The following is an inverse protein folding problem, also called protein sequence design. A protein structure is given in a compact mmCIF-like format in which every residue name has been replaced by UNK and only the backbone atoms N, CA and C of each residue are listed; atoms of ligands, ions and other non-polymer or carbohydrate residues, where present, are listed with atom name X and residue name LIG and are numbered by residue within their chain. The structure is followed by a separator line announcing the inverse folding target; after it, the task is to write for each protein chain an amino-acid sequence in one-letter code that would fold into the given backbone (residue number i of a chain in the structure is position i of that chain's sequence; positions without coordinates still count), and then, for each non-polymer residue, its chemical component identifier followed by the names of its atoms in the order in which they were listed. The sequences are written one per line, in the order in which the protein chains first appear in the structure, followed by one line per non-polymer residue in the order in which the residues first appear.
data_IF_290804236068
#
_entry.id   IF_290804236068
#
_cell.length_a   1.000
_cell.length_b   1.000
_cell.length_c   1.000
_cell.angle_alpha   90.00
_cell.angle_beta   90.00
_cell.angle_gamma   90.00
#
_symmetry.space_group_name_H-M   'P 1'
#
loop_
_entity.id
_entity.type
_entity.pdbx_description
1 polymer ?
#
# COMPACT_ATOMS: atom_id res chain seq x y z
N UNK A 1 59.20 -19.83 50.54
CA UNK A 1 57.65 -20.47 50.15
C UNK A 1 57.42 -19.19 49.63
N UNK A 2 57.10 -19.59 47.71
CA UNK A 2 56.39 -19.10 46.92
C UNK A 2 54.83 -19.28 47.11
N UNK A 3 53.94 -18.26 47.73
CA UNK A 3 53.12 -18.15 47.45
C UNK A 3 52.07 -17.57 45.94
N UNK A 4 51.46 -19.06 45.36
CA UNK A 4 51.17 -18.90 44.00
C UNK A 4 49.54 -17.78 44.14
N UNK A 5 49.63 -16.65 44.34
CA UNK A 5 48.27 -16.30 43.57
C UNK A 5 47.54 -16.58 42.40
N UNK A 6 46.23 -17.60 43.00
CA UNK A 6 45.38 -17.49 41.81
C UNK A 6 44.39 -16.66 41.66
N UNK A 7 44.85 -15.68 40.51
CA UNK A 7 43.81 -15.00 39.93
C UNK A 7 42.38 -15.45 39.54
N UNK A 8 41.72 -15.53 40.01
CA UNK A 8 40.32 -16.27 39.46
C UNK A 8 40.05 -15.34 37.89
N UNK A 9 40.17 -15.36 36.69
CA UNK A 9 39.51 -14.65 35.89
C UNK A 9 37.73 -14.92 35.63
N UNK A 10 37.22 -14.44 36.23
CA UNK A 10 35.95 -14.74 36.17
C UNK A 10 35.55 -13.69 34.35
N UNK A 11 35.64 -14.56 33.33
CA UNK A 11 35.09 -13.96 31.85
C UNK A 11 34.28 -13.76 32.03
N UNK A 12 33.44 -12.85 32.00
CA UNK A 12 31.76 -11.71 31.93
C UNK A 12 31.66 -12.57 30.21
N UNK A 13 30.97 -13.29 30.25
CA UNK A 13 30.83 -13.42 28.92
C UNK A 13 29.34 -12.00 28.34
N UNK A 14 29.86 -11.22 27.51
CA UNK A 14 29.37 -10.46 26.67
C UNK A 14 28.34 -11.13 25.97
N UNK A 15 27.23 -11.66 25.62
CA UNK A 15 27.10 -12.14 24.84
C UNK A 15 25.70 -10.53 23.85
N UNK A 16 26.50 -10.68 22.85
CA UNK A 16 26.00 -9.58 22.06
C UNK A 16 24.36 -9.80 21.76
N UNK A 17 23.39 -9.27 22.53
CA UNK A 17 22.05 -9.38 21.83
C UNK A 17 21.87 -8.98 20.45
N UNK A 18 21.68 -9.59 19.40
CA UNK A 18 21.65 -9.13 18.18
C UNK A 18 20.20 -8.85 18.52
N UNK A 19 19.82 -7.54 18.39
CA UNK A 19 18.58 -6.71 17.84
C UNK A 19 17.89 -7.23 16.92
N UNK A 20 17.58 -8.09 15.94
CA UNK A 20 17.17 -8.36 14.92
C UNK A 20 15.92 -7.27 14.81
N UNK A 21 16.21 -6.26 13.84
CA UNK A 21 15.22 -4.93 13.80
C UNK A 21 13.98 -5.70 12.68
N UNK A 22 13.30 -5.72 13.03
CA UNK A 22 11.94 -6.16 12.49
C UNK A 22 11.31 -4.96 11.92
N UNK A 23 12.13 -4.35 10.43
CA UNK A 23 11.69 -3.41 9.56
C UNK A 23 10.07 -3.88 9.17
N UNK A 24 9.29 -3.74 10.13
CA UNK A 24 7.85 -3.11 9.58
C UNK A 24 7.51 -2.32 8.78
N UNK A 25 7.57 -2.08 7.55
CA UNK A 25 6.72 -1.11 6.67
C UNK A 25 5.96 -0.49 7.41
N UNK A 26 6.44 1.08 7.93
CA UNK A 26 5.34 1.59 8.38
C UNK A 26 3.82 1.90 7.47
N UNK A 27 2.71 2.19 8.00
CA UNK A 27 1.44 2.45 7.26
C UNK A 27 1.59 3.72 6.61
N UNK A 28 2.67 4.23 6.73
CA UNK A 28 2.78 5.58 5.84
C UNK A 28 3.62 5.38 4.46
N UNK A 29 4.75 4.29 4.49
CA UNK A 29 5.25 4.29 3.53
C UNK A 29 3.83 3.43 1.97
N UNK A 30 3.25 2.54 2.98
CA UNK A 30 1.90 2.20 1.69
C UNK A 30 0.86 3.05 1.08
N UNK A 31 0.81 3.75 2.12
CA UNK A 31 0.05 5.04 1.19
C UNK A 31 1.26 5.46 0.46
N UNK A 32 2.07 6.18 0.51
CA UNK A 32 3.10 7.10 -0.33
C UNK A 32 3.06 5.66 -1.54
N UNK A 33 3.33 4.52 -1.65
CA UNK A 33 3.41 3.50 -2.32
C UNK A 33 1.76 3.82 -3.32
N UNK A 34 0.95 3.51 -2.67
CA UNK A 34 -0.25 3.68 -3.07
C UNK A 34 -0.56 4.73 -3.51
N UNK A 35 -0.19 5.64 -3.26
CA UNK A 35 -0.39 7.44 -4.15
C UNK A 35 0.50 7.25 -5.50
N UNK A 36 1.65 6.82 -5.05
CA UNK A 36 2.68 6.65 -6.30
C UNK A 36 2.01 5.94 -7.78
N UNK A 37 1.31 4.59 -7.23
CA UNK A 37 0.39 3.68 -8.40
C UNK A 37 -0.30 4.59 -8.88
N UNK A 38 -1.39 4.75 -7.60
CA UNK A 38 -3.16 5.33 -8.35
C UNK A 38 -2.32 6.55 -9.17
N UNK A 39 -1.45 6.87 -8.78
CA UNK A 39 -1.51 8.36 -9.87
C UNK A 39 -0.50 8.09 -11.17
N UNK A 40 -0.15 6.47 -11.23
CA UNK A 40 0.48 6.47 -12.53
C UNK A 40 -0.38 5.45 -13.33
N UNK A 41 -1.09 4.78 -12.66
CA UNK A 41 -2.12 4.14 -13.43
C UNK A 41 -3.68 4.35 -13.45
N UNK A 42 -4.16 5.06 -12.31
CA UNK A 42 -5.85 5.69 -12.19
C UNK A 42 -6.20 6.62 -12.58
N UNK A 43 -4.87 7.67 -12.37
CA UNK A 43 -5.45 9.07 -12.56
C UNK A 43 -5.89 9.54 -13.62
N UNK A 44 -5.27 9.20 -14.87
CA UNK A 44 -6.02 9.22 -15.83
C UNK A 44 -7.17 9.82 -16.45
N UNK A 45 -7.84 8.79 -15.80
CA UNK A 45 -8.95 8.22 -15.96
C UNK A 45 -10.36 8.84 -14.77
N UNK A 46 -9.34 8.64 -13.56
CA UNK A 46 -10.34 8.20 -12.19
C UNK A 46 -10.39 10.00 -11.73
N UNK A 47 -8.84 10.42 -12.26
CA UNK A 47 -8.84 11.96 -11.77
C UNK A 47 -7.90 12.03 -10.64
N UNK A 48 -7.01 12.99 -10.04
CA UNK A 48 -6.21 13.37 -9.04
C UNK A 48 -7.01 13.26 -7.81
N UNK A 49 -8.50 14.07 -7.72
CA UNK A 49 -9.42 13.72 -6.75
C UNK A 49 -10.38 12.25 -6.51
N UNK A 50 -9.87 11.62 -7.77
CA UNK A 50 -11.06 10.79 -7.37
C UNK A 50 -12.19 10.57 -7.88
N UNK A 51 -12.47 11.55 -8.57
CA UNK A 51 -13.83 12.59 -8.79
C UNK A 51 -14.33 11.54 -10.26
N UNK A 52 -13.54 10.58 -11.25
CA UNK A 52 -13.77 10.25 -12.04
C UNK A 52 -13.64 11.05 -13.30
N UNK A 53 -13.04 12.45 -13.10
CA UNK A 53 -13.23 13.39 -14.28
C UNK A 53 -11.23 13.38 -14.60
N UNK A 54 -10.80 12.51 -15.02
CA UNK A 54 -9.01 12.45 -15.11
C UNK A 54 -9.07 12.70 -16.67
N UNK A 55 -8.21 13.01 -17.45
CA UNK A 55 -8.11 14.19 -18.40
C UNK A 55 -8.32 12.74 -19.74
N UNK A 56 -8.45 11.55 -19.45
CA UNK A 56 -8.49 10.41 -20.48
C UNK A 56 -10.64 10.18 -19.78
N UNK A 57 -11.31 10.68 -19.17
CA UNK A 57 -12.54 10.51 -18.75
C UNK A 57 -13.89 11.12 -20.14
N UNK A 58 -13.34 12.37 -20.45
CA UNK A 58 -14.31 12.37 -21.56
C UNK A 58 -14.54 11.55 -22.43
N UNK A 59 -13.55 11.07 -22.98
CA UNK A 59 -13.73 9.98 -24.26
C UNK A 59 -14.03 8.76 -23.45
N UNK A 60 -14.28 8.64 -22.52
CA UNK A 60 -14.64 7.50 -21.81
C UNK A 60 -16.28 7.41 -21.57
N UNK A 61 -16.97 6.26 -22.07
CA UNK A 61 -18.41 5.68 -22.00
C UNK A 61 -18.47 4.22 -21.73
N UNK A 62 -19.06 3.79 -20.39
CA UNK A 62 -19.88 4.77 -19.23
C UNK A 62 -18.55 5.21 -18.79
N UNK A 63 -18.62 6.93 -17.83
CA UNK A 63 -17.77 7.50 -17.12
C UNK A 63 -17.13 6.43 -15.95
N UNK A 64 -15.75 6.54 -15.63
CA UNK A 64 -15.12 6.56 -14.69
C UNK A 64 -16.05 6.40 -13.44
N UNK A 65 -16.16 5.54 -12.74
CA UNK A 65 -16.52 6.10 -11.03
C UNK A 65 -15.88 7.06 -10.75
N UNK A 66 -16.52 7.49 -9.59
CA UNK A 66 -16.28 8.78 -8.69
C UNK A 66 -16.60 8.14 -7.00
N UNK A 67 -15.06 7.84 -6.75
CA UNK A 67 -14.36 7.49 -5.36
C UNK A 67 -14.96 8.31 -4.07
N UNK A 68 -14.82 9.72 -4.76
CA UNK A 68 -15.67 10.26 -3.49
C UNK A 68 -16.96 10.09 -3.03
N UNK A 69 -17.91 9.57 -3.96
CA UNK A 69 -19.14 9.13 -3.71
C UNK A 69 -19.50 8.00 -2.53
N UNK A 70 -19.87 8.08 -1.35
CA UNK A 70 -20.49 7.04 -0.95
C UNK A 70 -20.97 5.70 -1.39
N UNK A 71 -22.02 5.88 -2.10
CA UNK A 71 -22.36 4.74 -2.59
C UNK A 71 -21.26 4.08 -3.20
N UNK A 72 -20.57 4.37 -3.88
CA UNK A 72 -19.62 3.43 -4.77
C UNK A 72 -18.40 2.32 -3.69
N UNK A 73 -18.40 3.04 -2.32
CA UNK A 73 -18.09 2.11 -1.35
C UNK A 73 -18.88 1.24 -0.78
N UNK A 74 -20.11 1.40 -0.16
CA UNK A 74 -20.93 0.88 -0.07
C UNK A 74 -21.13 -0.86 -1.15
N UNK A 75 -21.41 -0.46 -2.57
CA UNK A 75 -21.40 -1.52 -3.35
C UNK A 75 -20.33 -1.78 -4.08
N UNK A 76 -19.13 -1.64 -3.48
CA UNK A 76 -17.61 -1.98 -4.05
C UNK A 76 -16.89 -2.49 -3.29
N UNK A 77 -17.17 -3.42 -2.22
CA UNK A 77 -16.33 -3.78 -1.03
C UNK A 77 -14.81 -4.25 -1.52
N UNK A 78 -13.81 -4.22 -1.15
CA UNK A 78 -11.93 -4.52 -1.41
C UNK A 78 -11.97 -5.83 -2.28
N UNK A 79 -12.11 -6.74 -2.41
CA UNK A 79 -12.79 -7.73 -3.06
C UNK A 79 -12.84 -7.87 -4.38
N UNK A 80 -14.14 -6.53 -4.45
CA UNK A 80 -14.66 -6.50 -5.95
C UNK A 80 -14.02 -5.35 -6.51
N UNK A 81 -13.33 -4.38 -5.91
CA UNK A 81 -12.23 -3.68 -6.43
C UNK A 81 -10.84 -4.21 -6.77
N UNK A 82 -10.69 -4.66 -5.92
CA UNK A 82 -9.45 -5.99 -6.89
C UNK A 82 -9.75 -6.54 -7.38
N UNK A 83 -10.65 -7.42 -7.97
CA UNK A 83 -11.53 -8.20 -9.24
C UNK A 83 -11.18 -7.16 -10.52
N UNK A 84 -11.53 -6.04 -10.30
CA UNK A 84 -12.24 -5.18 -11.10
C UNK A 84 -10.58 -4.44 -11.71
N UNK A 85 -9.44 -4.09 -10.74
CA UNK A 85 -8.21 -4.23 -11.08
C UNK A 85 -7.93 -4.88 -11.43
N UNK A 86 -7.69 -6.50 -11.08
CA UNK A 86 -7.08 -7.50 -11.92
C UNK A 86 -7.70 -7.92 -13.39
N UNK A 87 -8.90 -7.59 -13.55
CA UNK A 87 -9.29 -8.52 -14.95
C UNK A 87 -9.91 -7.40 -15.65
N UNK A 88 -10.29 -6.13 -15.32
CA UNK A 88 -10.79 -5.00 -15.89
C UNK A 88 -12.05 -5.25 -15.98
N UNK A 89 -12.72 -3.99 -16.29
CA UNK A 89 -14.35 -3.92 -15.95
C UNK A 89 -14.76 -2.77 -17.46
N UNK A 90 -15.33 -3.16 -18.61
CA UNK A 90 -16.01 -2.70 -19.40
C UNK A 90 -14.58 -1.82 -20.23
N UNK A 91 -14.51 -0.54 -19.75
CA UNK A 91 -13.78 0.11 -20.79
C UNK A 91 -12.34 0.65 -19.34
N UNK A 92 -12.54 -0.21 -18.53
CA UNK A 92 -11.57 -0.08 -17.77
C UNK A 92 -10.56 -1.77 -17.83
N UNK A 93 -8.84 -0.88 -18.43
CA UNK A 93 -8.33 -2.45 -18.81
C UNK A 93 -7.88 -2.91 -17.58
N UNK A 94 -7.73 -4.05 -17.79
CA UNK A 94 -6.54 -4.64 -17.00
C UNK A 94 -5.54 -4.57 -16.24
N UNK A 95 -5.21 -4.33 -14.99
CA UNK A 95 -3.76 -3.99 -15.19
C UNK A 95 -2.91 -5.55 -14.04
N UNK A 96 -1.92 -5.85 -14.26
CA UNK A 96 -0.61 -6.78 -14.32
C UNK A 96 0.02 -5.98 -13.03
N UNK A 97 -0.56 -6.06 -11.71
CA UNK A 97 -0.70 -5.64 -10.28
C UNK A 97 0.02 -6.71 -9.46
N UNK A 98 0.83 -7.19 -8.42
CA UNK A 98 0.97 -7.34 -7.63
C UNK A 98 -0.60 -7.24 -6.20
N UNK A 99 -0.93 -8.14 -5.78
CA UNK A 99 -1.54 -8.48 -4.46
C UNK A 99 -1.46 -7.04 -3.34
N UNK A 100 -0.14 -6.96 -2.80
CA UNK A 100 -0.01 -5.70 -2.02
C UNK A 100 0.06 -4.72 -2.90
N UNK A 101 0.66 -4.51 -4.23
CA UNK A 101 0.09 -2.81 -4.81
C UNK A 101 -1.16 -2.92 -4.86
N UNK A 102 -2.20 -3.87 -5.27
CA UNK A 102 -3.44 -3.58 -5.01
C UNK A 102 -3.76 -3.11 -3.96
N UNK A 103 -3.38 -3.60 -2.80
CA UNK A 103 -4.24 -3.55 -1.55
C UNK A 103 -3.66 -1.96 -1.42
N UNK A 104 -2.28 -1.20 -1.67
CA UNK A 104 -1.98 -0.70 -1.44
C UNK A 104 -2.20 0.88 -1.84
N UNK A 105 -3.35 0.30 -3.35
CA UNK A 105 -4.08 1.24 -4.10
C UNK A 105 -5.11 1.49 -3.12
N UNK A 106 -5.70 0.38 -2.88
CA UNK A 106 -7.41 0.82 -2.01
C UNK A 106 -7.20 1.58 -1.03
N UNK A 107 -5.89 1.34 0.01
CA UNK A 107 -5.59 1.48 1.04
C UNK A 107 -5.84 3.21 1.02
N UNK A 108 -4.91 3.91 -0.14
CA UNK A 108 -4.66 5.09 -0.74
C UNK A 108 -6.12 5.66 -1.22
N UNK A 109 -7.21 5.05 -1.98
CA UNK A 109 -8.20 5.63 -2.43
C UNK A 109 -9.01 5.76 -0.79
N UNK A 110 -9.01 4.65 -0.05
CA UNK A 110 -10.00 4.80 0.88
C UNK A 110 -9.35 5.70 1.90
N UNK A 111 -8.10 6.27 1.98
CA UNK A 111 -7.50 7.88 2.47
C UNK A 111 -8.02 8.29 1.89
N UNK A 112 -7.75 8.43 1.38
CA UNK A 112 -7.79 10.26 -0.01
C UNK A 112 -9.36 10.84 -0.41
N UNK A 113 -10.01 9.26 -0.57
CA UNK A 113 -11.23 9.66 -1.32
C UNK A 113 -12.42 9.08 -0.27
N UNK A 114 -12.46 8.55 0.45
CA UNK A 114 -13.80 7.65 1.15
C UNK A 114 -14.12 8.59 2.71
N UNK A 115 -15.18 9.12 2.47
CA UNK A 115 -15.34 10.48 3.22
C UNK A 115 -16.93 9.58 4.36
#
# INVERSE_FOLDING_TARGET
MLKISHHRWAGTLVIPLIILGLSGMAAGDELTEGQSLYAAKCQICHGANGRGDGPAAAALNPKPADFTNPTFWKNNPEEKIRRMVTYGKGVMPAFNLKDDEIKAIIDYMEHAFKK
#
